data_IF_714859565902
#
_entry.id   IF_714859565902
#
_cell.length_a   1.000
_cell.length_b   1.000
_cell.length_c   1.000
_cell.angle_alpha   90.00
_cell.angle_beta   90.00
_cell.angle_gamma   90.00
#
_symmetry.space_group_name_H-M   'P 1'
#
loop_
_entity.id
_entity.type
_entity.pdbx_description
1 polymer ?
#
# COMPACT_ATOMS: atom_id res chain seq x y z
N UNK A 1 -4.31 -15.47 -10.13
CA UNK A 1 -5.20 -15.38 -8.42
C UNK A 1 -5.60 -16.62 -8.43
N UNK A 2 -6.00 -17.77 -8.97
CA UNK A 2 -6.43 -18.74 -8.73
C UNK A 2 -5.00 -19.08 -7.89
N UNK A 3 -5.69 -20.45 -6.72
CA UNK A 3 -4.30 -20.57 -6.00
C UNK A 3 -3.66 -19.98 -5.16
N UNK A 4 -3.73 -18.62 -4.98
CA UNK A 4 -3.23 -17.48 -4.14
C UNK A 4 -3.57 -17.07 -2.88
N UNK A 5 -4.59 -18.00 -2.30
CA UNK A 5 -5.30 -17.98 -1.46
C UNK A 5 -5.53 -16.28 -0.85
N UNK A 6 -5.94 -15.57 -2.46
CA UNK A 6 -6.43 -14.30 -2.37
C UNK A 6 -7.61 -14.10 -1.71
N UNK A 7 -8.90 -15.10 -2.09
CA UNK A 7 -10.15 -15.23 -2.28
C UNK A 7 -10.66 -15.76 -0.66
N UNK A 8 -9.59 -16.80 -0.21
CA UNK A 8 -10.12 -17.23 1.47
C UNK A 8 -9.71 -15.66 1.71
N UNK A 9 -8.88 -15.09 1.99
CA UNK A 9 -8.22 -13.86 2.68
C UNK A 9 -8.97 -12.62 2.70
N UNK A 10 -9.76 -12.71 1.55
CA UNK A 10 -10.88 -11.45 1.24
C UNK A 10 -12.07 -11.74 2.20
N UNK A 11 -12.51 -13.38 2.21
CA UNK A 11 -13.88 -13.98 2.62
C UNK A 11 -13.73 -13.61 3.89
N UNK A 12 -12.21 -14.89 4.58
CA UNK A 12 -11.92 -14.68 5.97
C UNK A 12 -12.08 -13.54 6.71
N UNK A 13 -11.66 -12.14 6.12
CA UNK A 13 -11.35 -10.98 6.68
C UNK A 13 -12.96 -10.18 6.67
N UNK A 14 -14.10 -10.65 5.90
CA UNK A 14 -15.98 -10.05 5.65
C UNK A 14 -15.84 -8.78 4.74
N UNK A 15 -14.76 -8.90 3.97
CA UNK A 15 -14.27 -7.95 2.99
C UNK A 15 -15.37 -8.15 1.89
N UNK A 16 -15.54 -9.34 1.54
CA UNK A 16 -16.55 -10.14 0.60
C UNK A 16 -17.04 -11.01 0.85
N UNK A 17 -18.43 -11.37 0.95
CA UNK A 17 -19.02 -12.46 0.34
C UNK A 17 -18.58 -13.89 -0.38
N UNK A 18 -18.48 -15.62 -0.06
CA UNK A 18 -17.81 -16.38 -0.59
C UNK A 18 -19.18 -16.18 -2.57
N UNK A 19 -20.26 -16.14 -2.18
CA UNK A 19 -21.15 -15.65 -3.30
C UNK A 19 -20.66 -14.73 -4.06
N UNK A 20 -20.03 -13.49 -3.92
CA UNK A 20 -19.51 -12.51 -4.69
C UNK A 20 -18.19 -12.63 -5.22
N UNK A 21 -17.56 -13.42 -4.84
CA UNK A 21 -15.81 -13.34 -4.72
C UNK A 21 -15.33 -13.71 -6.47
N UNK A 22 -16.42 -14.34 -6.94
CA UNK A 22 -15.80 -14.60 -8.15
C UNK A 22 -16.48 -13.59 -9.28
N UNK A 23 -17.05 -13.02 -8.97
CA UNK A 23 -17.82 -11.66 -9.46
C UNK A 23 -16.98 -10.50 -9.48
N UNK A 24 -16.26 -10.24 -8.34
CA UNK A 24 -15.11 -9.13 -7.59
C UNK A 24 -14.12 -9.63 -8.62
N UNK A 25 -13.66 -11.15 -8.32
CA UNK A 25 -11.81 -11.40 -9.31
C UNK A 25 -12.34 -11.16 -10.72
N UNK A 26 -13.16 -11.75 -11.15
CA UNK A 26 -13.39 -11.08 -12.73
C UNK A 26 -13.96 -10.26 -13.35
N UNK A 27 -13.98 -8.97 -12.34
CA UNK A 27 -14.40 -7.40 -12.54
C UNK A 27 -15.29 -6.96 -12.70
N UNK A 28 -16.37 -8.12 -12.88
CA UNK A 28 -17.95 -8.16 -13.36
C UNK A 28 -18.66 -6.70 -12.62
N UNK A 29 -18.49 -6.65 -10.99
CA UNK A 29 -18.26 -5.54 -10.08
C UNK A 29 -17.71 -4.67 -10.03
N UNK A 30 -17.15 -3.94 -11.11
CA UNK A 30 -15.52 -2.90 -10.59
C UNK A 30 -15.72 -2.43 -9.69
N UNK A 31 -17.10 -1.31 -9.35
CA UNK A 31 -16.51 -0.56 -7.82
C UNK A 31 -16.24 -1.29 -6.70
N UNK A 32 -17.12 -2.43 -6.70
CA UNK A 32 -16.47 -3.81 -5.47
C UNK A 32 -15.11 -4.07 -5.64
N UNK A 33 -14.93 -4.66 -6.94
CA UNK A 33 -12.99 -5.13 -6.95
C UNK A 33 -12.33 -4.19 -6.76
N UNK A 34 -12.34 -2.86 -6.91
CA UNK A 34 -11.38 -1.79 -6.93
C UNK A 34 -11.49 -1.71 -5.12
N UNK A 35 -12.74 -1.26 -4.33
CA UNK A 35 -12.41 -1.67 -3.07
C UNK A 35 -11.93 -2.26 -2.75
N UNK A 36 -12.03 -3.54 -2.66
CA UNK A 36 -11.41 -5.16 -2.24
C UNK A 36 -9.88 -5.14 -2.82
N UNK A 37 -9.30 -4.39 -3.61
CA UNK A 37 -7.98 -4.37 -4.15
C UNK A 37 -7.43 -3.18 -3.28
N UNK A 38 -7.90 -1.98 -3.06
CA UNK A 38 -7.44 -1.25 -2.09
C UNK A 38 -7.44 -1.48 -0.75
N UNK A 39 -8.34 -1.93 0.08
CA UNK A 39 -8.40 -2.90 1.67
C UNK A 39 -7.26 -3.67 1.40
N UNK A 40 -6.92 -4.57 0.44
CA UNK A 40 -5.67 -5.33 0.63
C UNK A 40 -4.68 -5.00 0.62
N UNK A 41 -4.72 -3.82 -0.69
CA UNK A 41 -3.39 -3.39 -1.08
C UNK A 41 -2.79 -2.44 0.53
N UNK A 42 -4.09 -1.99 0.98
CA UNK A 42 -3.67 -0.71 2.60
C UNK A 42 -3.05 -2.06 3.34
N UNK A 43 -3.67 -3.17 3.68
CA UNK A 43 -3.36 -4.31 4.38
C UNK A 43 -2.03 -4.49 4.26
N UNK A 44 -1.52 -4.66 3.09
CA UNK A 44 -0.33 -5.52 2.66
C UNK A 44 0.83 -4.41 2.69
N UNK A 45 0.26 -2.65 2.60
CA UNK A 45 1.47 -2.08 2.67
C UNK A 45 1.78 -1.80 4.12
N UNK A 46 0.97 -1.92 5.38
CA UNK A 46 1.19 -2.05 6.43
C UNK A 46 1.87 -3.43 6.77
N UNK A 47 1.87 -3.85 6.68
CA UNK A 47 2.05 -5.99 6.64
C UNK A 47 3.69 -5.63 6.62
N UNK A 48 3.90 -5.05 5.14
CA UNK A 48 4.78 -4.46 4.52
C UNK A 48 5.71 -4.12 5.49
N UNK A 49 5.46 -2.72 5.86
CA UNK A 49 6.38 -2.01 6.67
C UNK A 49 6.45 -2.40 8.15
N UNK A 50 5.46 -2.72 8.96
CA UNK A 50 5.81 -3.81 10.08
C UNK A 50 7.28 -4.82 9.86
N UNK A 51 7.06 -5.34 8.92
CA UNK A 51 8.26 -6.28 8.56
C UNK A 51 9.65 -5.53 8.33
N UNK A 52 9.38 -4.51 7.95
CA UNK A 52 10.60 -3.65 7.45
C UNK A 52 10.92 -3.00 9.11
N UNK A 53 10.07 -2.90 9.97
CA UNK A 53 10.23 -2.06 11.12
C UNK A 53 11.42 -3.20 12.21
N UNK A 54 10.67 -5.11 12.16
CA UNK A 54 11.10 -5.50 12.70
C UNK A 54 12.92 -6.66 12.48
N UNK A 55 13.16 -5.75 10.83
CA UNK A 55 14.34 -6.55 10.11
C UNK A 55 15.59 -5.29 10.45
N UNK A 56 15.48 -4.27 10.62
CA UNK A 56 16.67 -3.42 10.42
C UNK A 56 16.97 -2.44 11.90
N UNK A 57 16.16 -2.76 12.78
CA UNK A 57 16.43 -1.95 14.42
C UNK A 57 15.50 -0.89 14.17
N UNK A 58 14.79 -0.35 13.24
CA UNK A 58 15.11 1.35 12.74
C UNK A 58 13.87 1.61 13.86
N UNK A 59 13.61 1.40 15.21
CA UNK A 59 12.59 1.51 15.92
C UNK A 59 13.36 3.00 16.56
N UNK A 60 14.39 3.50 16.40
CA UNK A 60 14.39 5.27 16.38
C UNK A 60 13.99 6.02 15.86
N UNK A 61 14.67 5.85 14.53
CA UNK A 61 14.35 6.60 13.30
C UNK A 61 12.58 6.23 12.88
N UNK A 62 11.95 5.46 13.23
CA UNK A 62 10.73 5.46 13.27
C UNK A 62 9.77 6.03 14.05
N UNK A 63 10.74 5.82 15.33
CA UNK A 63 9.82 6.52 16.74
C UNK A 63 10.24 7.71 16.43
N UNK A 64 11.09 8.45 15.85
CA UNK A 64 11.33 9.72 15.48
C UNK A 64 10.65 10.52 14.55
N UNK A 65 10.14 9.58 13.66
CA UNK A 65 8.97 10.19 12.36
C UNK A 65 7.50 9.54 12.93
N UNK A 66 7.64 8.93 13.96
CA UNK A 66 6.06 8.74 14.64
C UNK A 66 6.07 10.16 15.71
N UNK A 67 6.87 10.44 16.39
CA UNK A 67 6.75 12.05 16.86
C UNK A 67 6.59 13.23 16.60
N UNK A 68 7.27 12.98 15.01
CA UNK A 68 7.19 14.33 13.87
C UNK A 68 5.43 14.05 13.12
N UNK A 69 5.44 12.65 13.43
CA UNK A 69 3.83 12.44 12.36
C UNK A 69 2.91 12.85 13.82
N UNK A 70 3.03 12.91 15.09
CA UNK A 70 1.74 13.09 16.21
C UNK A 70 2.14 14.94 16.40
N UNK A 71 3.29 15.71 16.30
CA UNK A 71 3.50 16.77 16.41
C UNK A 71 2.74 17.29 14.94
N UNK A 72 2.66 16.82 13.61
CA UNK A 72 1.78 17.09 12.79
C UNK A 72 0.39 17.02 13.00
N UNK A 73 -0.47 15.92 13.59
CA UNK A 73 -1.64 16.04 14.18
C UNK A 73 -2.10 17.42 14.82
N UNK A 74 -1.39 17.92 15.91
CA UNK A 74 -1.32 19.14 16.32
C UNK A 74 -1.37 20.43 15.80
N UNK A 75 -0.87 20.69 14.51
CA UNK A 75 -0.48 21.70 13.49
C UNK A 75 -0.39 21.98 12.52
N UNK A 76 -1.76 21.75 11.34
CA UNK A 76 -1.96 21.59 10.28
C UNK A 76 -1.10 22.13 8.90
N UNK A 77 -0.65 23.60 9.84
CA UNK A 77 0.11 24.37 8.82
C UNK A 77 1.81 23.42 8.58
N UNK A 78 2.14 22.98 9.65
CA UNK A 78 3.88 22.38 9.25
C UNK A 78 3.53 21.56 8.36
N UNK A 79 2.73 20.66 7.91
CA UNK A 79 2.46 20.01 6.92
C UNK A 79 3.83 19.79 5.92
N UNK A 80 4.39 20.64 5.22
CA UNK A 80 4.98 20.94 3.66
C UNK A 80 6.47 20.82 4.68
N UNK A 81 6.79 21.39 6.21
CA UNK A 81 7.76 21.13 6.92
C UNK A 81 8.51 20.09 7.00
N UNK A 82 7.36 19.56 7.56
CA UNK A 82 7.95 17.83 8.02
C UNK A 82 8.10 16.69 6.89
N UNK A 83 7.23 16.97 5.63
CA UNK A 83 7.65 16.32 4.85
C UNK A 83 8.92 16.25 4.00
N UNK A 84 9.71 17.54 4.40
CA UNK A 84 10.87 17.51 3.95
C UNK A 84 11.72 17.27 4.89
N UNK A 85 11.82 16.99 5.66
CA UNK A 85 12.40 16.31 7.24
C UNK A 85 13.56 15.29 6.74
N UNK A 86 14.74 15.60 6.78
CA UNK A 86 16.00 14.58 6.45
C UNK A 86 15.99 13.18 7.02
N UNK A 87 14.82 13.12 8.12
CA UNK A 87 14.67 11.88 8.79
C UNK A 87 13.78 10.80 8.51
N UNK A 88 12.60 11.77 7.48
CA UNK A 88 11.66 11.38 7.00
C UNK A 88 11.97 10.92 5.20
N UNK A 89 12.77 11.76 4.91
CA UNK A 89 13.53 11.60 3.52
C UNK A 89 14.34 10.27 3.68
N UNK A 90 14.94 10.26 4.33
CA UNK A 90 15.99 8.65 4.95
C UNK A 90 15.19 7.50 5.15
N UNK A 91 14.07 7.83 6.13
CA UNK A 91 13.26 6.56 6.28
C UNK A 91 12.20 5.97 4.98
N UNK A 92 12.38 6.60 4.05
CA UNK A 92 11.82 6.57 3.01
C UNK A 92 12.56 6.04 2.10
N UNK A 93 13.64 6.42 2.00
CA UNK A 93 14.65 5.58 0.96
C UNK A 93 15.11 4.64 1.22
N UNK A 94 15.27 4.42 3.13
CA UNK A 94 15.59 2.98 2.96
C UNK A 94 14.86 2.01 3.16
N UNK A 95 13.52 2.09 3.37
CA UNK A 95 12.05 1.63 3.34
C UNK A 95 12.11 1.08 1.43
N UNK A 96 12.01 1.89 0.76
CA UNK A 96 12.16 1.86 -0.85
C UNK A 96 13.74 0.98 -1.36
N UNK A 97 14.34 0.96 -0.53
CA UNK A 97 15.49 -0.21 -0.69
C UNK A 97 14.88 -1.31 -0.47
N UNK A 98 14.07 -1.80 0.68
CA UNK A 98 13.60 -2.93 0.94
C UNK A 98 12.74 -3.49 0.49
N UNK A 99 11.81 -2.53 -0.08
CA UNK A 99 10.54 -2.87 -1.04
C UNK A 99 11.40 -3.72 -2.49
N UNK A 100 13.07 -3.38 -3.25
CA UNK A 100 13.30 -3.57 -4.14
C UNK A 100 14.26 -4.55 -3.74
N UNK A 101 14.48 -5.07 -2.48
CA UNK A 101 15.68 -6.55 -1.99
C UNK A 101 14.42 -7.64 -2.10
N UNK A 102 13.13 -6.94 -1.72
CA UNK A 102 11.50 -8.09 -2.00
C UNK A 102 11.51 -8.11 -3.27
N UNK A 103 11.41 -6.96 -4.49
CA UNK A 103 11.33 -7.53 -5.72
C UNK A 103 12.24 -8.24 -6.65
N UNK A 104 13.40 -8.09 -6.08
CA UNK A 104 14.32 -9.07 -6.55
C UNK A 104 14.20 -10.29 -6.20
N UNK A 105 13.48 -10.54 -5.03
CA UNK A 105 13.24 -12.00 -4.59
C UNK A 105 14.17 -12.69 -3.46
N UNK A 106 14.68 -11.65 -2.61
CA UNK A 106 15.61 -11.53 -1.21
C UNK A 106 15.21 -12.56 -0.12
N UNK A 107 13.72 -12.27 0.20
CA UNK A 107 12.95 -12.81 0.88
C UNK A 107 12.39 -13.75 0.42
N UNK A 108 12.41 -14.36 -0.61
CA UNK A 108 11.62 -15.54 -1.49
C UNK A 108 10.00 -15.15 -2.36
N UNK A 109 9.80 -16.30 -2.58
CA UNK A 109 8.88 -16.31 -3.72
C UNK A 109 6.99 -15.78 -3.44
N UNK A 110 6.88 -15.93 -1.98
CA UNK A 110 5.81 -14.85 -1.74
C UNK A 110 5.64 -13.88 -1.27
N UNK A 111 6.88 -12.85 -0.85
CA UNK A 111 6.85 -11.84 -0.47
C UNK A 111 6.69 -11.18 -1.86
N UNK A 112 7.77 -11.77 -2.93
CA UNK A 112 7.74 -11.11 -4.36
C UNK A 112 6.55 -11.21 -4.70
N UNK A 113 5.48 -12.09 -4.93
CA UNK A 113 4.51 -12.79 -5.21
C UNK A 113 3.51 -11.26 -4.93
N UNK A 114 3.68 -10.94 -3.93
CA UNK A 114 2.48 -10.09 -3.24
C UNK A 114 3.13 -8.55 -3.47
N UNK A 115 4.39 -8.68 -3.86
CA UNK A 115 4.84 -7.21 -4.09
C UNK A 115 4.43 -6.80 -5.13
N UNK A 116 4.12 -7.87 -6.34
CA UNK A 116 4.52 -7.71 -7.54
C UNK A 116 2.80 -7.12 -7.58
N UNK A 117 2.11 -8.31 -7.47
CA UNK A 117 0.30 -7.63 -6.76
C UNK A 117 0.12 -6.18 -6.58
N UNK A 118 1.04 -5.73 -5.31
CA UNK A 118 0.81 -4.53 -5.15
C UNK A 118 0.92 -3.16 -5.82
N UNK A 119 2.45 -3.48 -6.88
CA UNK A 119 2.44 -2.64 -8.11
C UNK A 119 1.41 -2.41 -8.90
N UNK A 120 0.88 -3.46 -9.29
CA UNK A 120 -0.17 -3.88 -10.26
C UNK A 120 -1.33 -2.80 -9.69
N UNK A 121 -1.86 -3.18 -8.74
CA UNK A 121 -2.94 -1.94 -7.85
C UNK A 121 -2.47 -0.81 -7.82
N UNK A 122 -1.22 -0.45 -7.58
CA UNK A 122 -0.72 0.95 -7.79
C UNK A 122 -1.61 1.68 -8.80
N UNK A 123 -0.87 0.70 -10.12
CA UNK A 123 -0.89 1.39 -11.27
C UNK A 123 -1.99 1.37 -11.61
N UNK A 124 -3.06 0.70 -11.24
CA UNK A 124 -4.51 0.78 -11.78
C UNK A 124 -5.33 1.71 -10.70
N UNK A 125 -4.96 2.20 -9.86
CA UNK A 125 -5.20 3.46 -8.61
C UNK A 125 -4.20 4.74 -9.77
N UNK A 126 -3.34 4.82 -10.21
CA UNK A 126 -3.16 5.71 -10.99
C UNK A 126 -3.79 6.18 -11.87
N UNK A 127 -4.02 4.79 -12.78
CA UNK A 127 -4.83 5.07 -14.35
C UNK A 127 -6.56 6.15 -13.72
N UNK A 128 -6.68 5.13 -12.43
CA UNK A 128 -8.05 5.82 -12.29
C UNK A 128 -8.19 6.98 -11.69
N UNK A 129 -6.89 7.66 -11.27
CA UNK A 129 -6.76 9.02 -10.71
C UNK A 129 -6.54 10.05 -12.46
N UNK A 130 -5.82 9.42 -12.91
CA UNK A 130 -5.56 10.10 -14.11
C UNK A 130 -7.12 10.17 -15.25
N UNK A 131 -7.90 9.26 -15.03
CA UNK A 131 -8.77 9.28 -15.99
C UNK A 131 -9.59 10.64 -15.28
N UNK A 132 -9.87 10.25 -14.14
CA UNK A 132 -10.98 11.40 -12.86
C UNK A 132 -10.50 12.79 -13.05
N UNK A 133 -8.97 13.02 -13.04
CA UNK A 133 -8.39 14.42 -13.27
C UNK A 133 -8.02 14.56 -14.41
N UNK A 134 -8.32 14.31 -15.83
CA UNK A 134 -8.30 14.30 -17.07
C UNK A 134 -6.86 15.01 -17.70
N UNK A 135 -5.35 13.96 -16.77
CA UNK A 135 -4.18 14.41 -16.80
C UNK A 135 -3.66 13.10 -17.91
N UNK A 136 -3.47 14.05 -19.09
CA UNK A 136 -2.40 12.90 -20.30
C UNK A 136 -1.27 12.36 -19.99
N UNK A 137 -0.59 13.14 -19.17
CA UNK A 137 1.36 13.13 -19.01
C UNK A 137 0.86 11.86 -17.81
N UNK A 138 0.15 12.03 -16.80
CA UNK A 138 -0.23 10.56 -15.68
C UNK A 138 -0.79 9.87 -16.18
N UNK A 139 -0.85 9.73 -17.61
CA UNK A 139 -1.73 8.41 -17.75
C UNK A 139 -0.68 7.91 -18.71
N UNK A 140 -0.14 8.62 -19.64
CA UNK A 140 1.54 8.22 -20.59
C UNK A 140 2.57 7.66 -19.61
N UNK A 141 2.75 8.13 -18.74
CA UNK A 141 3.53 7.41 -17.28
C UNK A 141 3.10 6.37 -16.76
N UNK A 142 1.99 5.82 -16.44
CA UNK A 142 1.14 4.96 -15.83
C UNK A 142 1.20 3.92 -17.05
N UNK A 143 0.66 4.21 -18.02
CA UNK A 143 1.09 3.19 -19.36
C UNK A 143 3.15 2.63 -19.50
N UNK A 144 3.54 3.39 -19.42
CA UNK A 144 5.22 2.81 -19.30
C UNK A 144 5.26 2.49 -17.73
N UNK A 145 4.97 2.42 -16.73
CA UNK A 145 5.18 1.80 -15.75
C UNK A 145 4.62 0.41 -15.26
N UNK A 146 3.80 0.65 -16.21
CA UNK A 146 3.11 -1.01 -16.24
C UNK A 146 3.66 -1.59 -17.28
N UNK A 147 4.46 -1.23 -18.21
CA UNK A 147 5.28 -2.21 -19.26
C UNK A 147 6.56 -2.74 -18.30
N UNK A 148 6.91 -1.88 -17.44
CA UNK A 148 8.10 -2.07 -16.40
C UNK A 148 7.99 -3.09 -15.58
N UNK A 149 6.96 -2.94 -14.70
CA UNK A 149 6.29 -3.76 -14.37
C UNK A 149 6.27 -5.34 -14.56
N UNK A 150 5.84 -5.50 -15.97
CA UNK A 150 5.55 -6.80 -16.66
C UNK A 150 7.04 -7.05 -17.17
N UNK A 151 8.00 -6.20 -17.32
CA UNK A 151 9.24 -6.85 -17.79
C UNK A 151 10.44 -6.59 -16.51
N UNK A 152 10.02 -6.75 -15.37
CA UNK A 152 10.84 -7.04 -14.73
C UNK A 152 11.79 -5.55 -14.19
N UNK A 153 12.10 -4.51 -14.51
CA UNK A 153 12.52 -3.39 -15.02
C UNK A 153 12.74 -2.41 -13.32
N UNK A 154 13.88 -1.92 -12.68
CA UNK A 154 13.71 -1.50 -11.42
C UNK A 154 12.86 -0.73 -11.35
N UNK A 155 11.89 -0.30 -10.36
CA UNK A 155 11.14 0.84 -10.65
C UNK A 155 11.45 2.30 -9.48
N UNK A 156 11.22 3.33 -9.64
CA UNK A 156 10.61 4.33 -8.84
C UNK A 156 9.60 3.84 -8.23
N UNK A 157 10.05 4.25 -6.15
CA UNK A 157 9.29 3.52 -5.32
C UNK A 157 7.94 4.26 -5.74
N UNK A 158 6.82 3.72 -5.64
CA UNK A 158 5.54 4.17 -6.58
C UNK A 158 4.39 4.72 -4.96
N UNK A 159 5.39 4.89 -3.67
CA UNK A 159 4.40 5.26 -2.80
C UNK A 159 4.81 6.69 -2.14
N UNK A 160 3.89 7.53 -2.89
CA UNK A 160 3.85 8.73 -2.06
C UNK A 160 4.30 9.18 -0.58
N UNK A 161 5.09 10.01 -0.84
CA UNK A 161 5.60 10.31 0.89
C UNK A 161 4.59 10.10 1.73
N UNK A 162 2.91 11.03 1.57
CA UNK A 162 2.06 11.46 2.14
C UNK A 162 1.64 9.95 2.67
N UNK A 163 1.65 8.75 1.83
CA UNK A 163 1.49 7.59 2.26
C UNK A 163 1.90 7.01 3.48
N UNK A 164 3.36 7.25 3.55
CA UNK A 164 4.50 6.81 4.49
C UNK A 164 4.28 7.06 5.77
N UNK A 165 3.52 8.78 5.64
CA UNK A 165 3.02 9.36 7.44
C UNK A 165 1.44 8.59 7.64
N UNK A 166 0.93 8.05 6.69
CA UNK A 166 0.25 7.06 7.19
C UNK A 166 0.14 6.17 8.04
N UNK A 167 1.08 5.47 7.19
CA UNK A 167 1.83 3.74 7.17
C UNK A 167 2.25 3.80 8.73
N UNK A 168 3.17 4.97 9.08
CA UNK A 168 3.87 5.15 10.99
C UNK A 168 2.73 5.34 11.59
N UNK A 169 1.34 5.64 11.65
CA UNK A 169 0.14 5.76 12.30
C UNK A 169 -0.15 4.67 12.90
N UNK A 170 0.40 4.44 14.22
CA UNK A 170 -0.81 3.34 15.07
C UNK A 170 -1.85 2.80 14.61
N UNK A 171 -2.52 1.59 14.42
CA UNK A 171 -3.44 0.53 13.96
C UNK A 171 -4.68 1.13 15.21
N UNK A 172 -5.45 2.34 15.14
CA UNK A 172 -6.60 2.21 15.51
C UNK A 172 -7.43 0.98 15.13
N UNK A 173 -6.98 0.01 15.32
CA UNK A 173 -8.36 -0.77 15.78
C UNK A 173 -9.73 -0.32 15.90
N UNK A 174 -10.54 -0.23 14.29
CA UNK A 174 -12.14 0.15 15.35
C UNK A 174 -12.56 -0.83 16.79
N UNK A 175 -12.88 -0.30 17.75
CA UNK A 175 -13.67 -1.16 18.78
C UNK A 175 -14.97 -1.90 17.86
N UNK A 176 -14.63 -2.46 17.39
CA UNK A 176 -16.23 -3.64 17.61
C UNK A 176 -16.96 -3.69 18.67
N UNK A 177 -17.90 -2.69 19.01
CA UNK A 177 -18.96 -2.85 20.05
C UNK A 177 -20.16 -3.76 19.00
N UNK A 178 -19.76 -4.66 19.54
CA UNK A 178 -20.73 -5.62 18.72
C UNK A 178 -22.57 -4.83 18.47
N UNK A 179 -22.81 -4.85 17.28
CA UNK A 179 -24.59 -4.40 17.14
C UNK A 179 -24.81 -5.89 17.33
N UNK A 180 -25.40 -6.15 18.60
CA UNK A 180 -26.42 -6.98 18.81
C UNK A 180 -27.66 -7.04 18.15
N UNK A 181 -27.88 -7.92 17.39
CA UNK A 181 -29.27 -7.98 16.27
C UNK A 181 -30.26 -8.74 17.58
N UNK A 182 -31.20 -7.85 17.89
CA UNK A 182 -32.66 -8.21 18.33
C UNK A 182 -33.58 -7.54 17.65
#
# INVERSE_FOLDING_TARGET
MKGSGFDDIVVEAGICASGSIEAVLKGKHYNRAIRVHCVKLEALERLLFFSFEQNKRMTKLIQEARDASEEMNSDPLKHDTIIDSDAISHLYAQYCHYKEEIRRGTYGRTPQFWKQYMDKVWILLRFSRAIKTNNLDLYMRSTTLSTDVYNGSPQLCTVPHAILCQLVKPLKLPSWSGRSTS
#
